data_IF_830920241543
#
_entry.id   IF_830920241543
#
_cell.length_a   1.000
_cell.length_b   1.000
_cell.length_c   1.000
_cell.angle_alpha   90.00
_cell.angle_beta   90.00
_cell.angle_gamma   90.00
#
_symmetry.space_group_name_H-M   'P 1'
#
loop_
_entity.id
_entity.type
_entity.pdbx_description
1 polymer ?
#
# COMPACT_ATOMS: atom_id res chain seq x y z
N UNK A 1 -18.09 -28.82 -23.98
CA UNK A 1 -18.04 -29.11 -22.97
C UNK A 1 -16.51 -28.43 -22.68
N UNK A 2 -16.65 -28.76 -21.42
CA UNK A 2 -15.43 -27.58 -20.56
C UNK A 2 -14.77 -28.80 -20.05
N UNK A 3 -13.79 -27.95 -19.22
CA UNK A 3 -13.56 -28.17 -18.02
C UNK A 3 -13.62 -27.41 -16.77
N UNK A 4 -13.49 -27.38 -15.82
CA UNK A 4 -13.70 -27.43 -14.60
C UNK A 4 -12.24 -26.50 -13.74
N UNK A 5 -12.63 -26.10 -12.41
CA UNK A 5 -11.06 -25.70 -11.69
C UNK A 5 -10.16 -26.77 -11.77
N UNK A 6 -8.60 -26.22 -12.30
CA UNK A 6 -7.59 -27.16 -12.65
C UNK A 6 -7.16 -28.26 -11.54
N UNK A 7 -7.54 -27.92 -9.92
CA UNK A 7 -7.37 -28.51 -9.12
C UNK A 7 -8.28 -29.29 -8.26
N UNK A 8 -9.72 -28.96 -8.29
CA UNK A 8 -10.53 -28.81 -7.11
C UNK A 8 -11.91 -29.21 -8.42
N UNK A 9 -12.23 -29.00 -9.47
CA UNK A 9 -13.17 -28.98 -10.86
C UNK A 9 -13.14 -30.47 -11.42
N UNK A 10 -14.47 -31.52 -11.92
CA UNK A 10 -14.35 -31.90 -12.94
C UNK A 10 -13.30 -31.93 -14.56
N UNK A 11 -12.79 -32.70 -14.98
CA UNK A 11 -12.51 -32.51 -16.61
C UNK A 11 -13.42 -32.82 -17.42
N UNK A 12 -13.83 -32.57 -18.44
CA UNK A 12 -14.63 -32.61 -19.53
C UNK A 12 -16.37 -32.67 -19.25
N UNK A 13 -16.60 -31.56 -18.38
CA UNK A 13 -17.91 -31.19 -18.09
C UNK A 13 -18.61 -30.96 -19.43
N UNK A 14 -20.03 -31.63 -19.61
CA UNK A 14 -20.82 -31.33 -20.42
C UNK A 14 -21.66 -30.55 -19.68
N UNK A 15 -22.36 -29.37 -20.77
CA UNK A 15 -23.41 -28.17 -20.68
C UNK A 15 -24.54 -28.55 -21.08
N UNK A 16 -25.82 -29.06 -21.15
CA UNK A 16 -26.66 -29.33 -22.08
C UNK A 16 -27.20 -28.52 -22.37
N UNK A 17 -27.15 -27.14 -22.27
CA UNK A 17 -27.69 -26.08 -22.03
C UNK A 17 -27.05 -24.64 -21.70
N UNK A 18 -27.32 -23.43 -22.18
CA UNK A 18 -26.73 -22.19 -21.76
C UNK A 18 -27.44 -21.96 -20.04
N UNK A 19 -28.51 -22.68 -19.75
CA UNK A 19 -29.17 -22.14 -18.57
C UNK A 19 -28.85 -22.62 -17.41
N UNK A 20 -27.95 -23.63 -17.59
CA UNK A 20 -27.25 -24.66 -16.62
C UNK A 20 -26.09 -24.48 -16.50
N UNK A 21 -25.58 -23.60 -16.98
CA UNK A 21 -23.99 -23.22 -17.51
C UNK A 21 -23.81 -22.72 -16.01
N UNK A 22 -24.00 -21.89 -15.45
CA UNK A 22 -23.27 -21.08 -14.15
C UNK A 22 -23.59 -22.95 -13.17
N UNK A 23 -24.69 -22.91 -13.27
CA UNK A 23 -25.16 -23.95 -11.63
C UNK A 23 -24.04 -25.06 -11.35
N UNK A 24 -24.14 -25.65 -13.83
CA UNK A 24 -22.89 -26.70 -13.61
C UNK A 24 -21.87 -26.27 -13.26
N UNK A 25 -20.97 -25.51 -13.35
CA UNK A 25 -19.80 -24.86 -13.48
C UNK A 25 -19.54 -25.05 -11.45
N UNK A 26 -20.20 -24.04 -11.28
CA UNK A 26 -20.50 -24.08 -9.30
C UNK A 26 -20.40 -25.45 -8.61
N UNK A 27 -21.21 -26.09 -9.59
CA UNK A 27 -21.63 -27.38 -8.84
C UNK A 27 -20.09 -28.47 -8.90
N UNK A 28 -20.00 -29.04 -10.18
CA UNK A 28 -19.34 -29.74 -10.58
C UNK A 28 -17.72 -29.07 -11.12
N UNK A 29 -17.70 -27.90 -12.03
CA UNK A 29 -16.68 -27.18 -12.27
C UNK A 29 -15.66 -26.71 -10.94
N UNK A 30 -16.49 -26.43 -10.04
CA UNK A 30 -15.86 -25.22 -8.78
C UNK A 30 -15.04 -24.09 -9.41
N UNK A 31 -16.04 -23.40 -10.30
CA UNK A 31 -16.01 -22.02 -10.57
C UNK A 31 -17.08 -20.96 -10.27
N UNK A 32 -16.97 -19.87 -10.23
CA UNK A 32 -17.86 -18.83 -9.85
C UNK A 32 -17.56 -18.03 -11.54
N UNK A 33 -18.62 -18.37 -12.44
CA UNK A 33 -18.61 -17.63 -13.33
C UNK A 33 -19.05 -16.71 -13.55
N UNK A 34 -20.39 -15.97 -12.36
CA UNK A 34 -20.92 -14.87 -12.32
C UNK A 34 -19.35 -13.72 -11.58
N UNK A 35 -19.16 -12.88 -12.38
CA UNK A 35 -18.46 -11.93 -11.52
C UNK A 35 -18.52 -11.29 -10.51
N UNK A 36 -19.86 -10.66 -10.67
CA UNK A 36 -20.62 -9.65 -9.82
C UNK A 36 -20.70 -10.71 -8.02
N UNK A 37 -20.89 -11.72 -8.63
CA UNK A 37 -21.45 -13.16 -6.96
C UNK A 37 -20.13 -13.38 -6.52
N UNK A 38 -19.25 -13.64 -7.34
CA UNK A 38 -17.57 -13.47 -6.77
C UNK A 38 -16.74 -12.86 -5.90
N UNK A 39 -17.08 -11.83 -6.47
CA UNK A 39 -16.59 -10.36 -5.91
C UNK A 39 -17.42 -10.17 -4.26
N UNK A 40 -18.80 -10.22 -4.86
CA UNK A 40 -19.34 -10.28 -3.52
C UNK A 40 -19.31 -11.63 -2.72
N UNK A 41 -18.49 -12.28 -3.05
CA UNK A 41 -18.12 -13.34 -1.85
C UNK A 41 -16.89 -13.31 -1.48
N UNK A 42 -15.84 -12.60 -2.14
CA UNK A 42 -14.86 -12.14 -1.79
C UNK A 42 -14.98 -10.98 -0.99
N UNK A 43 -15.72 -10.33 -0.75
CA UNK A 43 -15.79 -9.37 0.34
C UNK A 43 -16.22 -9.82 1.02
N UNK A 44 -17.17 -10.28 1.26
CA UNK A 44 -17.75 -11.33 2.38
C UNK A 44 -16.85 -11.91 3.06
N UNK A 45 -16.29 -12.88 2.51
CA UNK A 45 -15.10 -13.52 3.36
C UNK A 45 -13.93 -12.74 3.88
N UNK A 46 -13.63 -11.87 3.14
CA UNK A 46 -12.68 -10.77 3.91
C UNK A 46 -13.21 -10.50 5.49
N UNK A 47 -14.01 -9.68 5.06
CA UNK A 47 -15.18 -9.54 6.20
C UNK A 47 -14.86 -10.56 7.82
N UNK A 48 -15.70 -11.29 7.09
CA UNK A 48 -15.98 -12.29 8.37
C UNK A 48 -14.44 -12.96 8.79
N UNK A 49 -13.37 -13.26 7.54
CA UNK A 49 -11.93 -13.66 8.15
C UNK A 49 -11.36 -12.46 9.16
N UNK A 50 -11.14 -11.56 8.76
CA UNK A 50 -10.91 -10.32 9.88
C UNK A 50 -11.34 -9.65 11.00
N UNK A 51 -12.56 -10.72 11.38
CA UNK A 51 -13.32 -11.09 12.85
C UNK A 51 -13.78 -9.60 13.39
N UNK A 52 -12.87 -9.26 14.42
CA UNK A 52 -12.61 -7.71 15.10
C UNK A 52 -11.63 -6.45 14.67
N UNK A 53 -10.93 -6.92 13.55
CA UNK A 53 -10.01 -5.97 13.01
C UNK A 53 -10.85 -5.40 11.34
N UNK A 54 -10.46 -4.39 10.97
CA UNK A 54 -10.56 -3.44 10.01
C UNK A 54 -9.55 -3.81 8.29
N UNK A 55 -10.64 -4.35 7.67
CA UNK A 55 -9.85 -4.18 5.97
C UNK A 55 -9.45 -3.49 5.40
N UNK A 56 -8.08 -3.11 4.83
CA UNK A 56 -8.29 -2.16 3.89
C UNK A 56 -8.25 -2.48 2.70
N UNK A 57 -9.37 -2.46 1.87
CA UNK A 57 -9.85 -2.99 1.20
C UNK A 57 -10.38 -1.72 -0.07
N UNK A 58 -8.65 -1.14 -0.81
CA UNK A 58 -9.18 -0.74 -1.79
C UNK A 58 -9.91 -1.24 -2.85
N UNK A 59 -11.16 -0.39 -3.72
CA UNK A 59 -12.07 -1.37 -4.81
C UNK A 59 -11.24 -1.29 -5.93
N UNK A 60 -10.48 -0.91 -6.33
CA UNK A 60 -9.15 -1.50 -7.54
C UNK A 60 -8.73 -2.82 -7.04
N UNK A 61 -8.32 -2.85 -6.00
CA UNK A 61 -7.72 -4.46 -5.10
C UNK A 61 -8.61 -5.10 -5.54
N UNK A 62 -9.37 -4.96 -4.45
CA UNK A 62 -10.63 -6.29 -4.89
C UNK A 62 -10.93 -6.67 -6.13
N UNK A 63 -11.45 -5.67 -7.69
CA UNK A 63 -11.80 -5.74 -8.56
C UNK A 63 -11.00 -6.31 -9.64
N UNK A 64 -9.00 -6.62 -8.81
CA UNK A 64 -8.09 -7.49 -9.62
C UNK A 64 -7.69 -8.79 -8.92
N UNK A 65 -8.02 -8.91 -7.82
CA UNK A 65 -8.22 -9.94 -7.05
C UNK A 65 -9.20 -10.59 -7.72
N UNK A 66 -10.43 -10.60 -7.80
CA UNK A 66 -11.32 -11.46 -7.95
C UNK A 66 -11.27 -11.83 -10.05
N UNK A 67 -10.56 -10.41 -10.97
CA UNK A 67 -10.05 -11.11 -11.93
C UNK A 67 -9.05 -12.15 -12.20
N UNK A 68 -8.55 -12.23 -11.09
CA UNK A 68 -7.60 -13.38 -10.77
C UNK A 68 -7.76 -14.77 -10.34
N UNK A 69 -9.04 -15.18 -9.66
CA UNK A 69 -9.72 -15.89 -9.16
C UNK A 69 -10.64 -16.12 -10.11
N UNK A 70 -11.24 -18.06 -9.61
CA UNK A 70 -11.88 -18.36 -10.20
C UNK A 70 -13.15 -19.24 -8.94
N UNK A 71 -12.45 -19.72 -7.95
CA UNK A 71 -13.01 -19.61 -6.95
C UNK A 71 -12.19 -19.36 -5.65
N UNK A 72 -12.21 -17.95 -5.47
CA UNK A 72 -12.21 -17.61 -4.30
C UNK A 72 -12.15 -18.05 -2.82
N UNK A 73 -11.10 -18.17 -2.04
CA UNK A 73 -11.54 -18.58 -0.65
C UNK A 73 -10.52 -17.77 0.06
N UNK A 74 -10.51 -17.07 0.95
CA UNK A 74 -9.80 -16.08 2.11
C UNK A 74 -9.18 -17.11 2.95
N UNK A 75 -8.06 -16.93 3.42
CA UNK A 75 -7.23 -17.27 4.34
C UNK A 75 -6.09 -16.04 5.11
N UNK A 76 -6.20 -16.42 6.22
CA UNK A 76 -5.49 -15.17 7.26
C UNK A 76 -4.30 -15.93 7.40
N UNK A 77 -3.14 -14.70 7.19
CA UNK A 77 -1.84 -15.00 7.36
C UNK A 77 -1.08 -13.79 8.42
N UNK A 78 0.25 -14.23 9.07
CA UNK A 78 1.09 -13.27 9.91
C UNK A 78 2.32 -13.22 9.75
N UNK A 79 2.41 -12.21 9.85
CA UNK A 79 3.82 -11.64 9.86
C UNK A 79 4.64 -11.30 11.33
N UNK A 80 5.86 -11.31 10.92
CA UNK A 80 6.64 -10.82 12.14
C UNK A 80 6.29 -9.51 12.73
N UNK A 81 5.63 -9.24 14.02
CA UNK A 81 5.14 -8.20 14.70
C UNK A 81 6.72 -6.55 14.67
N UNK A 82 8.03 -7.20 14.68
CA UNK A 82 9.28 -6.36 14.45
C UNK A 82 9.01 -5.62 12.97
N UNK A 83 8.10 -5.47 12.36
CA UNK A 83 7.90 -5.21 11.15
C UNK A 83 6.96 -4.12 11.05
N UNK A 84 6.34 -4.01 12.03
CA UNK A 84 5.36 -2.71 12.80
C UNK A 84 6.11 -1.33 13.44
N UNK A 85 7.03 -1.56 13.24
CA UNK A 85 8.55 -0.42 13.36
C UNK A 85 8.61 0.41 12.39
N UNK A 86 8.15 0.10 10.99
CA UNK A 86 8.37 0.71 9.45
C UNK A 86 6.91 1.79 9.60
N UNK A 87 6.51 2.40 9.06
CA UNK A 87 5.19 3.39 8.99
C UNK A 87 4.30 2.54 7.70
N UNK A 88 3.19 2.32 8.21
CA UNK A 88 1.96 1.66 8.19
C UNK A 88 1.66 1.77 6.65
N UNK A 89 1.89 2.32 6.08
CA UNK A 89 1.67 3.30 4.74
C UNK A 89 2.50 2.59 4.25
N UNK A 90 3.85 2.19 4.35
CA UNK A 90 4.96 1.15 3.65
C UNK A 90 4.66 -0.10 3.35
N UNK A 91 3.87 -0.72 4.52
CA UNK A 91 3.74 -1.88 5.12
C UNK A 91 2.71 -2.48 4.17
N UNK A 92 1.47 -1.45 4.41
CA UNK A 92 0.32 -1.36 3.37
C UNK A 92 0.67 -1.74 2.02
N UNK A 93 1.27 -1.01 1.43
CA UNK A 93 1.91 -0.47 0.17
C UNK A 93 1.87 -1.83 -0.34
N UNK A 94 2.87 -2.25 0.24
CA UNK A 94 3.92 -3.07 -0.11
C UNK A 94 3.20 -4.67 -0.18
N UNK A 95 2.10 -4.91 0.45
CA UNK A 95 1.25 -5.80 0.45
C UNK A 95 0.55 -6.09 -0.65
N UNK A 96 -0.20 -4.75 -0.78
CA UNK A 96 -1.25 -4.39 -1.67
C UNK A 96 -0.73 -4.70 -3.21
N UNK A 97 0.82 -3.85 -3.43
CA UNK A 97 1.37 -4.01 -4.33
C UNK A 97 1.60 -5.02 -5.12
N UNK A 98 2.46 -5.76 -4.07
CA UNK A 98 3.44 -6.91 -4.97
C UNK A 98 2.89 -8.22 -4.53
N UNK A 99 1.91 -8.15 -4.03
CA UNK A 99 1.28 -9.72 -3.41
C UNK A 99 0.07 -9.43 -3.63
N UNK A 100 -0.92 -8.33 -3.62
CA UNK A 100 -2.59 -8.34 -3.77
C UNK A 100 -3.04 -9.10 -2.46
N UNK A 101 -2.18 -8.69 -1.47
CA UNK A 101 -3.19 -9.08 -0.05
C UNK A 101 -3.72 -7.93 0.88
N UNK A 102 -4.50 -8.13 1.59
CA UNK A 102 -5.53 -7.17 2.33
C UNK A 102 -4.84 -6.85 3.83
N UNK A 103 -4.68 -5.46 3.91
CA UNK A 103 -3.47 -5.26 4.88
C UNK A 103 -5.31 -5.18 5.98
N UNK A 104 -4.83 -5.20 7.43
CA UNK A 104 -6.29 -5.22 8.42
C UNK A 104 -5.30 -3.96 9.50
N UNK A 105 -5.90 -3.54 9.79
CA UNK A 105 -6.22 -2.51 11.11
C UNK A 105 -7.30 -2.73 12.30
N UNK A 106 -6.36 -2.43 14.05
CA UNK A 106 -7.26 -1.88 14.68
C UNK A 106 -8.16 -1.18 14.84
N UNK A 107 -9.55 -1.04 15.55
CA UNK A 107 -10.38 -0.55 15.92
C UNK A 107 -9.48 1.28 16.12
N UNK A 108 -8.06 1.55 16.20
CA UNK A 108 -7.71 3.02 15.97
C UNK A 108 -7.04 3.24 14.88
N UNK A 109 -7.07 2.28 13.98
CA UNK A 109 -6.71 2.64 12.74
C UNK A 109 -4.79 2.09 12.58
N UNK A 110 -4.51 1.48 13.69
CA UNK A 110 -3.38 1.11 13.66
C UNK A 110 -3.09 -0.17 13.06
N UNK A 111 -2.08 -0.46 12.21
CA UNK A 111 -1.56 -1.86 11.21
C UNK A 111 -1.68 -2.98 12.40
N UNK A 112 -1.63 -4.33 12.10
CA UNK A 112 -1.74 -5.55 12.48
C UNK A 112 -0.67 -6.15 11.59
N UNK A 113 -0.35 -7.24 12.45
CA UNK A 113 0.79 -8.08 11.96
C UNK A 113 -0.27 -9.05 11.14
N UNK A 114 -1.06 -9.15 10.95
CA UNK A 114 -2.02 -10.07 10.27
C UNK A 114 -2.42 -9.45 8.90
N UNK A 115 -2.67 -10.27 7.84
CA UNK A 115 -3.57 -9.72 6.95
C UNK A 115 -4.06 -11.00 6.16
N UNK A 116 -4.92 -10.48 4.78
CA UNK A 116 -5.88 -11.69 3.99
C UNK A 116 -5.06 -11.80 2.56
N UNK A 117 -4.60 -13.41 2.57
CA UNK A 117 -4.78 -13.49 1.25
C UNK A 117 -6.31 -14.19 0.11
N UNK A 118 -6.38 -14.16 -0.68
CA UNK A 118 -7.65 -14.71 -0.71
C UNK A 118 -6.98 -15.39 -2.49
N UNK A 119 -6.81 -16.90 -1.81
CA UNK A 119 -6.69 -18.26 -2.83
C UNK A 119 -7.56 -18.79 -3.67
N UNK A 120 -7.24 -19.54 -5.24
CA UNK A 120 -7.70 -19.98 -6.05
C UNK A 120 -8.31 -21.58 -5.53
N UNK A 121 -7.75 -21.71 -4.05
CA UNK A 121 -7.68 -23.37 -3.37
C UNK A 121 -8.51 -23.63 -2.22
N UNK A 122 -9.51 -24.48 -2.23
CA UNK A 122 -10.34 -24.58 -1.32
C UNK A 122 -9.58 -26.01 -0.62
N UNK A 123 -9.30 -25.79 0.29
CA UNK A 123 -8.23 -27.23 1.27
C UNK A 123 -8.47 -26.87 2.56
N UNK A 124 -8.56 -28.33 2.99
CA UNK A 124 -8.83 -28.86 5.10
C UNK A 124 -7.81 -28.29 5.46
N UNK A 125 -6.57 -28.64 4.71
CA UNK A 125 -5.38 -27.92 5.32
C UNK A 125 -4.80 -26.86 4.80
N UNK A 126 -5.00 -25.68 5.15
CA UNK A 126 -4.52 -24.42 4.71
C UNK A 126 -3.03 -23.69 5.06
N UNK A 127 -2.41 -24.65 6.09
CA UNK A 127 -1.02 -24.12 6.37
C UNK A 127 0.28 -23.80 5.10
N UNK A 128 -0.05 -25.20 4.63
CA UNK A 128 1.46 -24.82 3.05
C UNK A 128 0.41 -23.35 2.39
N UNK A 129 -0.77 -23.04 2.44
CA UNK A 129 -1.24 -21.42 1.56
C UNK A 129 -0.36 -20.60 2.62
N UNK A 130 -0.96 -20.37 4.21
CA UNK A 130 -0.74 -20.02 5.03
C UNK A 130 0.75 -19.18 5.05
N UNK A 131 1.80 -20.50 5.16
CA UNK A 131 3.29 -20.26 5.01
C UNK A 131 3.99 -20.37 4.17
N UNK A 132 3.36 -20.27 3.28
CA UNK A 132 3.54 -19.95 1.83
C UNK A 132 3.63 -18.35 1.41
N UNK A 133 2.52 -17.74 1.80
CA UNK A 133 2.46 -16.53 1.37
C UNK A 133 3.22 -15.47 2.48
N UNK A 134 2.97 -15.98 3.62
CA UNK A 134 4.17 -15.16 5.10
C UNK A 134 5.71 -15.33 4.65
N UNK A 135 5.79 -16.16 4.19
CA UNK A 135 7.55 -16.62 3.39
C UNK A 135 7.83 -15.57 2.27
N UNK A 136 6.32 -15.09 1.34
CA UNK A 136 6.63 -14.52 0.43
C UNK A 136 6.69 -12.82 0.61
N UNK A 137 6.10 -12.54 1.76
CA UNK A 137 5.80 -10.87 1.77
C UNK A 137 7.17 -11.00 3.25
N UNK A 138 7.73 -11.57 4.22
CA UNK A 138 8.80 -11.40 5.01
C UNK A 138 10.01 -10.45 4.46
N UNK A 139 10.06 -10.97 2.69
CA UNK A 139 11.06 -10.50 2.55
C UNK A 139 10.81 -8.86 1.85
N UNK A 140 9.79 -8.41 1.24
CA UNK A 140 9.20 -7.39 0.97
C UNK A 140 9.26 -6.88 2.13
N UNK A 141 8.71 -6.53 3.46
CA UNK A 141 8.81 -6.14 4.67
C UNK A 141 9.91 -5.89 4.92
N UNK A 142 10.71 -6.93 4.99
CA UNK A 142 12.64 -6.44 5.13
C UNK A 142 13.34 -5.09 4.30
N UNK A 143 12.80 -5.71 2.98
CA UNK A 143 13.31 -4.34 2.37
C UNK A 143 12.71 -3.45 2.38
N UNK A 144 11.61 -2.97 3.11
CA UNK A 144 11.07 -1.56 3.39
C UNK A 144 11.55 -1.19 4.86
N UNK A 145 11.53 -1.95 5.75
CA UNK A 145 12.27 -1.70 6.70
C UNK A 145 14.24 -1.48 6.84
N UNK A 146 14.59 -2.10 5.62
CA UNK A 146 15.97 -1.50 5.01
C UNK A 146 16.43 -0.43 5.06
N UNK A 147 15.28 -0.10 3.80
CA UNK A 147 14.99 1.55 3.28
C UNK A 147 14.69 2.42 4.28
N UNK A 148 13.78 1.91 5.47
CA UNK A 148 13.46 3.47 5.55
C UNK A 148 14.57 3.84 7.18
N UNK A 149 14.90 2.42 7.75
CA UNK A 149 16.31 2.81 8.61
C UNK A 149 17.38 3.57 7.70
N UNK A 150 17.76 2.86 6.32
CA UNK A 150 18.86 3.85 5.69
C UNK A 150 18.69 5.18 5.75
N UNK A 151 17.30 5.45 5.21
CA UNK A 151 16.79 7.28 4.75
C UNK A 151 17.11 7.43 6.40
N UNK A 152 16.45 7.25 7.60
CA UNK A 152 16.39 8.12 8.67
C UNK A 152 17.90 8.26 8.96
N UNK A 153 19.12 7.63 8.33
CA UNK A 153 20.70 8.28 8.64
C UNK A 153 21.09 9.29 7.81
N UNK A 154 19.97 9.66 7.09
CA UNK A 154 20.28 11.17 6.42
C UNK A 154 19.51 11.56 7.00
N UNK A 155 20.33 13.53 6.75
CA UNK A 155 19.53 14.65 7.68
C UNK A 155 18.86 14.77 6.32
N UNK A 156 17.30 15.88 6.55
CA UNK A 156 16.89 16.44 5.92
C UNK A 156 17.31 17.72 5.06
N UNK A 157 18.85 18.06 5.05
CA UNK A 157 19.76 19.17 4.64
C UNK A 157 20.57 18.62 3.60
N UNK A 158 20.94 17.58 3.89
CA UNK A 158 21.63 16.43 3.00
C UNK A 158 20.79 16.23 1.82
N UNK A 159 19.18 15.81 2.61
CA UNK A 159 18.33 15.13 1.09
C UNK A 159 18.16 16.41 0.41
N UNK A 160 17.67 17.46 1.11
CA UNK A 160 17.30 18.60 0.18
C UNK A 160 18.42 19.47 -0.91
N UNK A 161 19.67 19.16 -0.16
CA UNK A 161 21.16 19.16 -0.99
C UNK A 161 20.72 18.29 -2.67
N UNK A 162 21.06 17.16 -2.35
CA UNK A 162 20.66 16.14 -3.60
C UNK A 162 19.44 16.76 -4.43
N UNK A 163 18.47 17.78 -4.33
CA UNK A 163 17.37 17.88 -4.91
C UNK A 163 18.03 19.04 -5.77
N UNK A 164 18.93 19.41 -6.08
CA UNK A 164 19.74 19.86 -7.02
C UNK A 164 19.93 19.58 -8.29
N UNK A 165 20.35 18.05 -8.10
CA UNK A 165 20.40 17.29 -9.19
C UNK A 165 19.24 16.75 -9.63
N UNK A 166 17.67 16.68 -9.21
CA UNK A 166 16.65 16.22 -9.14
C UNK A 166 15.55 17.30 -10.33
N UNK A 167 15.67 16.79 -11.90
CA UNK A 167 15.06 17.82 -12.93
C UNK A 167 13.50 18.19 -12.33
N UNK A 168 13.40 18.93 -11.94
CA UNK A 168 11.87 19.84 -12.13
C UNK A 168 11.32 19.71 -13.40
N UNK A 169 11.80 20.58 -14.20
CA UNK A 169 11.08 21.10 -15.87
C UNK A 169 12.79 21.56 -16.53
N UNK A 170 12.22 21.24 -17.53
CA UNK A 170 13.91 21.51 -18.54
C UNK A 170 14.21 22.97 -18.93
N UNK A 171 13.11 23.54 -18.55
CA UNK A 171 12.83 25.51 -18.64
C UNK A 171 13.18 25.85 -17.43
N UNK A 172 12.96 25.10 -15.99
CA UNK A 172 12.41 26.22 -15.18
C UNK A 172 13.29 25.37 -13.46
N UNK A 173 14.34 24.22 -14.54
CA UNK A 173 15.54 23.86 -13.49
C UNK A 173 15.13 23.12 -12.81
N UNK A 174 15.70 22.73 -11.61
CA UNK A 174 15.98 21.67 -10.70
C UNK A 174 14.37 21.74 -9.24
N UNK A 175 14.57 20.65 -8.85
CA UNK A 175 13.90 20.55 -7.15
C UNK A 175 14.09 21.34 -6.97
N UNK A 176 15.32 21.69 -6.54
CA UNK A 176 16.11 22.68 -5.30
C UNK A 176 15.73 23.60 -5.92
N UNK A 177 16.05 24.54 -6.82
CA UNK A 177 15.83 25.52 -7.61
C UNK A 177 14.26 26.02 -7.54
N UNK A 178 13.44 25.10 -7.56
CA UNK A 178 11.96 25.07 -6.96
C UNK A 178 11.74 25.41 -5.39
N UNK A 179 12.79 24.76 -5.26
CA UNK A 179 11.72 24.98 -3.17
C UNK A 179 12.76 25.73 -2.79
N UNK A 180 13.82 26.74 -3.47
CA UNK A 180 13.94 28.10 -3.06
C UNK A 180 13.08 29.22 -3.30
N UNK A 181 12.40 28.96 -4.57
CA UNK A 181 11.63 30.00 -4.90
C UNK A 181 9.96 29.68 -3.99
N UNK A 182 9.55 28.79 -3.48
CA UNK A 182 8.62 28.50 -2.66
C UNK A 182 9.07 28.90 -1.04
N UNK A 183 10.29 28.52 -1.17
CA UNK A 183 10.97 28.75 0.51
C UNK A 183 10.64 31.06 0.14
N UNK A 184 10.82 31.23 -0.63
CA UNK A 184 10.84 32.79 -0.72
C UNK A 184 9.41 33.38 -0.62
N UNK A 185 8.16 32.80 -1.70
CA UNK A 185 6.97 32.76 -1.40
C UNK A 185 6.30 32.45 0.05
N UNK A 186 6.56 31.60 0.76
CA UNK A 186 6.12 31.23 1.54
C UNK A 186 6.33 32.04 3.34
N UNK A 187 7.64 32.73 2.90
CA UNK A 187 8.39 33.65 3.92
C UNK A 187 7.32 34.85 3.97
N UNK A 188 7.49 35.34 2.58
CA UNK A 188 6.64 36.71 2.40
C UNK A 188 5.11 36.63 3.05
N UNK A 189 4.45 35.60 2.16
CA UNK A 189 2.87 34.86 2.78
C UNK A 189 2.72 35.04 4.47
N UNK A 190 4.03 34.43 5.30
CA UNK A 190 3.95 34.01 6.52
C UNK A 190 4.12 35.60 7.25
N UNK A 191 5.03 36.67 6.85
CA UNK A 191 5.11 38.21 7.05
C UNK A 191 3.62 38.35 7.19
N UNK A 192 3.12 38.71 5.81
CA UNK A 192 1.83 39.40 5.70
C UNK A 192 0.83 38.60 6.24
N UNK A 193 0.49 37.75 6.88
CA UNK A 193 -0.39 37.23 7.77
C UNK A 193 -0.20 37.08 9.01
N UNK A 194 0.77 37.47 9.33
CA UNK A 194 1.23 37.18 11.03
C UNK A 194 1.69 36.16 11.40
N UNK A 195 1.97 35.38 10.46
CA UNK A 195 2.46 33.92 10.73
C UNK A 195 3.77 33.69 11.10
N UNK A 196 4.29 32.33 11.55
CA UNK A 196 5.63 32.19 11.80
C UNK A 196 6.39 32.19 11.02
N UNK A 197 7.15 32.63 10.16
CA UNK A 197 8.10 32.93 8.91
C UNK A 197 9.24 32.15 9.15
N UNK A 198 9.52 31.75 9.87
CA UNK A 198 10.54 30.70 10.28
C UNK A 198 10.41 29.34 10.23
N UNK A 199 9.38 28.93 10.81
CA UNK A 199 8.87 27.62 10.43
C UNK A 199 8.08 27.22 8.63
N UNK A 200 7.40 28.36 8.56
CA UNK A 200 7.07 28.64 6.80
C UNK A 200 8.18 28.60 6.13
N UNK A 201 9.20 29.19 6.34
CA UNK A 201 10.59 28.41 5.35
C UNK A 201 11.58 27.13 5.84
N UNK A 202 11.30 26.79 6.62
CA UNK A 202 11.36 25.45 7.32
C UNK A 202 10.88 24.56 6.32
N UNK A 203 9.31 24.57 6.72
CA UNK A 203 8.25 23.65 5.84
C UNK A 203 8.79 23.85 4.54
N UNK A 204 8.56 24.34 3.83
CA UNK A 204 8.78 24.98 2.33
C UNK A 204 10.31 24.15 2.00
N UNK A 205 11.07 24.31 2.79
CA UNK A 205 12.50 23.85 2.58
C UNK A 205 12.25 22.50 2.29
N UNK A 206 12.14 21.71 3.59
CA UNK A 206 11.85 20.00 3.43
C UNK A 206 11.23 19.56 2.84
N UNK A 207 10.10 20.27 2.10
CA UNK A 207 8.66 19.74 1.69
C UNK A 207 8.69 18.63 0.75
N UNK A 208 9.94 18.75 0.13
CA UNK A 208 10.29 17.83 -1.17
C UNK A 208 11.80 16.68 -0.65
N UNK A 209 11.96 16.93 0.62
CA UNK A 209 13.28 16.09 1.42
C UNK A 209 13.23 14.66 0.31
N UNK A 210 12.26 14.22 0.66
CA UNK A 210 11.63 12.94 0.60
C UNK A 210 11.62 12.20 -0.67
N UNK A 211 11.62 13.03 -1.93
CA UNK A 211 12.16 12.86 -3.56
C UNK A 211 13.47 11.78 -3.65
N UNK A 212 14.34 12.14 -2.67
CA UNK A 212 15.54 11.18 -2.93
C UNK A 212 15.67 10.02 -2.17
N UNK A 213 14.94 9.92 -1.04
CA UNK A 213 14.99 8.88 -0.27
C UNK A 213 14.93 7.08 -1.21
N UNK A 214 15.33 6.58 -0.37
CA UNK A 214 15.16 5.58 -0.85
C UNK A 214 13.71 4.67 -1.04
N UNK A 215 12.94 4.73 -0.10
CA UNK A 215 11.90 4.28 0.32
C UNK A 215 10.98 5.45 -0.92
N UNK A 216 10.76 6.38 -1.21
CA UNK A 216 10.35 7.17 -2.30
C UNK A 216 10.84 6.63 -3.53
N UNK A 217 11.91 6.21 -3.78
CA UNK A 217 12.38 5.93 -5.02
C UNK A 217 11.72 4.14 -5.46
N UNK A 218 11.35 3.44 -4.80
CA UNK A 218 10.38 2.30 -4.10
C UNK A 218 9.33 2.51 -4.75
N UNK A 219 8.43 3.52 -3.92
CA UNK A 219 6.94 3.57 -3.57
C UNK A 219 6.87 4.99 -3.81
N UNK A 220 7.19 5.76 -5.53
CA UNK A 220 6.47 7.25 -5.36
C UNK A 220 5.61 7.53 -4.93
N UNK A 221 4.26 6.38 -4.27
CA UNK A 221 2.97 7.30 -3.76
C UNK A 221 3.19 7.68 -2.46
N UNK A 222 4.11 7.26 -1.78
CA UNK A 222 4.68 7.38 -0.32
C UNK A 222 5.01 9.09 -0.33
N UNK A 223 5.45 9.60 -1.66
CA UNK A 223 6.34 11.22 -1.71
C UNK A 223 5.18 11.90 -0.45
N UNK A 224 5.56 12.69 0.40
CA UNK A 224 5.21 13.53 1.51
C UNK A 224 4.71 12.90 3.11
N UNK A 225 4.23 11.46 2.50
CA UNK A 225 3.81 10.56 3.98
C UNK A 225 5.01 10.48 3.89
N UNK A 226 6.21 9.97 3.57
CA UNK A 226 7.64 9.71 4.50
C UNK A 226 8.40 11.15 4.72
N UNK A 227 8.05 12.14 3.85
CA UNK A 227 8.45 13.33 4.59
C UNK A 227 8.51 13.71 5.92
N UNK A 228 7.31 13.30 6.02
CA UNK A 228 6.60 13.39 7.50
C UNK A 228 7.65 12.71 8.88
N UNK A 229 7.14 11.26 8.13
CA UNK A 229 8.35 10.59 9.15
C UNK A 229 9.81 10.79 9.43
N UNK A 230 10.06 11.56 8.25
CA UNK A 230 11.64 11.79 8.15
C UNK A 230 11.70 12.83 9.13
N UNK A 231 10.78 14.00 8.71
CA UNK A 231 10.73 15.29 9.57
C UNK A 231 10.63 15.07 11.07
N UNK A 232 9.61 14.00 11.14
CA UNK A 232 9.24 13.90 12.98
C UNK A 232 10.28 13.37 13.45
N UNK A 233 11.25 12.32 12.84
CA UNK A 233 12.47 11.61 13.43
C UNK A 233 13.85 12.59 13.65
N UNK A 234 14.09 13.31 12.72
CA UNK A 234 14.74 14.35 13.21
C UNK A 234 14.38 15.62 13.92
N UNK A 235 13.28 15.50 14.55
CA UNK A 235 13.05 16.58 15.18
C UNK A 235 12.32 17.57 15.23
N UNK A 236 11.78 18.05 13.73
CA UNK A 236 10.90 19.48 13.39
C UNK A 236 9.64 19.19 14.08
N UNK A 237 9.34 20.69 14.29
CA UNK A 237 7.85 20.87 14.62
C UNK A 237 7.05 20.27 14.33
N UNK A 238 5.88 19.90 14.55
CA UNK A 238 4.97 19.10 14.57
C UNK A 238 3.92 19.47 13.14
N UNK A 239 4.02 20.87 12.89
CA UNK A 239 3.39 21.55 12.23
C UNK A 239 4.36 21.48 10.52
N UNK A 240 5.40 21.79 11.04
CA UNK A 240 6.64 21.32 9.86
C UNK A 240 6.79 20.68 9.36
N UNK A 241 6.65 19.16 10.04
CA UNK A 241 6.73 18.27 9.40
C UNK A 241 5.42 17.39 8.85
N UNK A 242 4.41 18.41 9.63
CA UNK A 242 2.60 17.75 8.79
C UNK A 242 2.94 18.77 7.41
N UNK A 243 3.89 19.33 7.19
CA UNK A 243 3.52 20.68 5.87
C UNK A 243 4.25 19.14 4.89
N UNK A 244 5.03 18.34 4.84
CA UNK A 244 5.49 17.74 4.11
C UNK A 244 4.48 16.43 3.57
N UNK A 245 3.92 16.19 3.96
CA UNK A 245 2.07 15.65 3.94
C UNK A 245 0.86 16.25 3.39
N UNK A 246 1.08 17.63 3.90
CA UNK A 246 -0.24 18.44 3.67
C UNK A 246 -0.33 18.67 2.35
N UNK A 247 1.00 19.58 1.90
CA UNK A 247 0.86 20.53 0.94
C UNK A 247 0.76 19.57 -0.71
N UNK A 248 0.50 18.09 -0.58
CA UNK A 248 0.17 17.27 -2.07
C UNK A 248 -1.50 17.32 -1.73
N UNK A 249 -2.11 18.04 -0.56
CA UNK A 249 -3.61 17.68 -0.34
C UNK A 249 -4.24 18.92 -0.78
N UNK A 250 -5.52 19.14 -1.30
CA UNK A 250 -6.48 19.98 -2.03
C UNK A 250 -6.85 21.11 -0.78
#
# INVERSE_FOLDING_TARGET
>A
VTDGHRFLGKTAINIPNAHEYAHILRTEGMVEPDYKVRRESIYEQLKNKAGAYQVIMPEALLDEVNSLTEYPVVYKAEFEPEFLSVPQECLILTMQTNQKYFAMTDDKGALVNEFLVVSNVLTDDPSQIVEGNARVVRPRLADAQFFFEQDKKRSLDEMVGKLQSVVYHNKLGSQGARVARVQAIAAYLAEQLGANVADAKRAAYIAKADLVSDMVGEFPELQGVMGRYYATHHGEKAEVAAACAEHYQP
#
